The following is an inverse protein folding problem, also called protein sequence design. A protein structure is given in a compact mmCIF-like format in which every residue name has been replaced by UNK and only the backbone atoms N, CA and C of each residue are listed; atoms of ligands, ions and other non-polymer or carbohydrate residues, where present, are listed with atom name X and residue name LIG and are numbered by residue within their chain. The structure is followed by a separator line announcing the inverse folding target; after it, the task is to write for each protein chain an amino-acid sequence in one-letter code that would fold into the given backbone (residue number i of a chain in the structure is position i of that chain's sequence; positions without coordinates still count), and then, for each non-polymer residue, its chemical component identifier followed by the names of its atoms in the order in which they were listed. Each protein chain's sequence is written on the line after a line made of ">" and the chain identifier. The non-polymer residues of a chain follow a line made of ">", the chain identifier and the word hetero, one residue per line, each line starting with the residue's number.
data_IF_133087081398
#
_entry.id   IF_133087081398
#
_cell.length_a   1.000
_cell.length_b   1.000
_cell.length_c   1.000
_cell.angle_alpha   90.00
_cell.angle_beta   90.00
_cell.angle_gamma   90.00
#
_symmetry.space_group_name_H-M   'P 1'
#
loop_
_entity.id
_entity.type
_entity.pdbx_description
1 polymer ?
#
# COMPACT_ATOMS: atom_id res chain seq x y z
N UNK A 1 4.11 -10.48 -29.36
CA UNK A 1 5.48 -10.00 -28.17
C UNK A 1 5.55 -8.79 -27.85
N UNK A 2 5.93 -7.63 -29.00
CA UNK A 2 6.15 -6.68 -28.21
C UNK A 2 5.67 -5.52 -27.37
N UNK A 3 4.15 -6.05 -27.95
CA UNK A 3 3.30 -5.71 -26.79
C UNK A 3 3.34 -5.70 -25.19
N UNK A 4 3.14 -6.83 -25.30
CA UNK A 4 2.86 -7.83 -24.07
C UNK A 4 4.52 -6.99 -23.11
N UNK A 5 5.61 -7.19 -23.33
CA UNK A 5 6.52 -6.96 -22.77
C UNK A 5 6.87 -5.19 -22.71
N UNK A 6 6.67 -4.76 -23.67
CA UNK A 6 6.40 -3.30 -23.17
C UNK A 6 5.24 -2.48 -22.06
N UNK A 7 3.86 -3.32 -22.11
CA UNK A 7 2.52 -3.07 -21.13
C UNK A 7 3.04 -3.74 -19.71
N UNK A 8 4.07 -4.48 -19.47
CA UNK A 8 4.53 -5.47 -17.93
C UNK A 8 5.82 -4.18 -17.74
N UNK A 9 6.45 -3.89 -18.47
CA UNK A 9 7.74 -2.64 -18.07
C UNK A 9 7.06 -1.16 -17.97
N UNK A 10 5.44 -0.96 -18.14
CA UNK A 10 4.61 -0.06 -17.81
C UNK A 10 4.39 -0.07 -16.73
N UNK A 11 3.56 -1.79 -16.45
CA UNK A 11 3.28 -1.92 -14.98
C UNK A 11 4.20 -1.83 -14.03
N UNK A 12 5.46 -2.35 -13.96
CA UNK A 12 7.09 -2.40 -13.26
C UNK A 12 7.06 -0.57 -12.73
N UNK A 13 6.59 -0.13 -13.72
CA UNK A 13 7.39 1.39 -13.47
C UNK A 13 6.01 2.02 -12.45
N UNK A 14 5.19 2.07 -12.94
CA UNK A 14 3.88 2.27 -12.31
C UNK A 14 3.84 2.10 -11.13
N UNK A 15 4.01 0.42 -10.38
CA UNK A 15 4.27 0.06 -9.20
C UNK A 15 5.44 0.44 -8.29
N UNK A 16 6.51 0.63 -9.46
CA UNK A 16 8.04 1.22 -8.65
C UNK A 16 7.52 2.56 -7.82
N UNK A 17 6.97 3.61 -8.94
CA UNK A 17 6.22 5.06 -8.57
C UNK A 17 6.06 4.89 -6.63
N UNK A 18 4.99 4.05 -6.99
CA UNK A 18 3.76 4.14 -5.76
C UNK A 18 4.70 3.27 -4.66
N UNK A 19 5.40 2.57 -4.44
CA UNK A 19 6.59 2.27 -3.66
C UNK A 19 7.56 2.70 -3.61
N UNK A 20 7.97 3.72 -4.24
CA UNK A 20 8.80 5.01 -3.61
C UNK A 20 7.91 6.12 -2.81
N UNK A 21 7.03 6.80 -3.36
CA UNK A 21 6.19 7.33 -2.59
C UNK A 21 5.77 7.07 -1.41
N UNK A 22 5.31 5.84 -1.00
CA UNK A 22 4.83 5.19 0.32
C UNK A 22 6.15 5.07 1.14
N UNK A 23 7.46 4.91 0.41
CA UNK A 23 8.44 4.78 1.52
C UNK A 23 8.86 5.75 1.71
N UNK A 24 8.73 6.98 0.73
CA UNK A 24 8.94 8.31 1.22
C UNK A 24 7.87 8.91 2.16
N UNK A 25 6.86 9.15 2.09
CA UNK A 25 6.19 9.04 3.12
C UNK A 25 5.87 8.18 4.70
N UNK A 26 6.31 6.91 4.49
CA UNK A 26 6.44 6.45 5.97
C UNK A 26 7.60 6.67 6.45
N UNK A 27 8.88 7.27 5.54
CA UNK A 27 10.10 8.04 6.07
C UNK A 27 9.79 9.43 7.07
N UNK A 28 8.94 10.00 5.98
CA UNK A 28 8.37 11.40 7.08
C UNK A 28 7.69 11.16 8.16
N UNK A 29 6.73 10.78 8.26
CA UNK A 29 5.93 10.31 9.69
C UNK A 29 6.86 9.42 10.42
N UNK A 30 7.80 8.88 9.99
CA UNK A 30 8.62 8.29 11.08
C UNK A 30 9.27 9.42 11.80
N UNK A 31 10.18 10.55 10.90
CA UNK A 31 11.02 11.59 11.24
C UNK A 31 10.07 12.92 12.37
N UNK A 32 9.10 13.09 11.49
CA UNK A 32 8.22 13.34 12.04
C UNK A 32 7.41 13.39 13.59
N UNK A 33 7.49 11.92 13.97
CA UNK A 33 7.28 11.17 15.06
C UNK A 33 5.79 10.46 14.91
N UNK A 34 4.93 10.83 13.55
CA UNK A 34 3.58 10.02 13.84
C UNK A 34 3.61 8.54 13.33
N UNK A 35 4.41 8.37 12.84
CA UNK A 35 4.39 6.65 12.48
C UNK A 35 5.76 6.59 13.29
N UNK A 36 5.27 4.91 13.92
CA UNK A 36 6.23 4.24 14.84
C UNK A 36 6.97 3.31 13.78
N UNK A 37 7.31 2.47 12.78
CA UNK A 37 8.08 2.05 12.09
C UNK A 37 9.75 1.74 12.47
N UNK A 38 9.93 0.85 12.54
CA UNK A 38 11.17 -0.08 12.95
C UNK A 38 12.08 -0.05 11.74
N UNK A 39 11.18 -0.11 10.92
CA UNK A 39 11.13 -0.61 9.21
C UNK A 39 10.52 0.60 8.49
N UNK A 40 10.99 1.19 7.58
CA UNK A 40 9.76 1.92 6.56
C UNK A 40 9.75 1.15 5.75
N UNK A 41 10.79 0.66 4.99
CA UNK A 41 10.79 -0.25 3.62
C UNK A 41 9.60 -1.76 4.03
N UNK A 42 10.13 -2.25 5.07
CA UNK A 42 8.63 -3.34 5.53
C UNK A 42 7.40 -3.01 5.36
N UNK A 43 7.24 -1.94 6.15
CA UNK A 43 5.96 -0.99 6.68
C UNK A 43 5.69 -0.63 5.08
N UNK A 44 6.34 -0.39 4.15
CA UNK A 44 5.64 0.05 3.06
C UNK A 44 5.49 -1.35 2.07
N UNK A 45 6.04 -2.34 2.16
CA UNK A 45 5.53 -3.31 1.59
C UNK A 45 4.60 -4.43 2.13
N UNK A 46 4.04 -4.34 3.09
CA UNK A 46 3.47 -4.37 3.60
C UNK A 46 1.47 -3.89 3.69
N UNK A 47 1.91 -2.82 3.33
CA UNK A 47 0.58 -1.90 2.89
C UNK A 47 0.37 -1.44 1.52
N UNK A 48 1.64 -2.13 0.50
CA UNK A 48 1.47 -2.51 -0.67
C UNK A 48 1.00 -3.56 -0.98
N UNK A 49 1.37 -4.67 -0.36
CA UNK A 49 0.57 -5.74 -0.25
C UNK A 49 -0.44 -6.27 0.11
N UNK A 50 -0.77 -5.44 1.26
CA UNK A 50 -2.70 -5.23 1.61
C UNK A 50 -3.43 -4.67 0.52
N UNK A 51 -3.19 -3.77 -0.45
CA UNK A 51 -3.68 -3.04 -1.12
C UNK A 51 -3.62 -3.95 -2.46
N UNK A 52 -2.68 -4.32 -2.62
CA UNK A 52 -3.02 -5.09 -3.92
C UNK A 52 -3.59 -6.71 -3.95
N UNK A 53 -3.65 -7.38 -2.80
CA UNK A 53 -4.50 -8.22 -2.37
C UNK A 53 -5.55 -8.24 -2.07
N UNK A 54 -6.57 -6.52 -2.35
CA UNK A 54 -7.97 -6.54 -2.22
C UNK A 54 -8.21 -6.74 -3.41
N UNK A 55 -7.75 -6.22 -4.70
CA UNK A 55 -8.39 -6.75 -5.95
C UNK A 55 -8.22 -7.91 -6.11
N UNK A 56 -7.87 -8.81 -5.27
CA UNK A 56 -7.73 -10.68 -5.54
C UNK A 56 -8.53 -11.17 -5.11
N UNK A 57 -9.38 -11.05 -4.12
CA UNK A 57 -10.21 -11.09 -2.79
C UNK A 57 -12.04 -10.39 -2.78
N UNK A 58 -11.75 -9.08 -3.84
CA UNK A 58 -12.85 -8.33 -3.44
C UNK A 58 -13.74 -8.70 -4.89
N UNK A 59 -15.13 -9.23 -4.24
CA UNK A 59 -16.22 -8.84 -5.23
C UNK A 59 -17.22 -8.22 -4.83
N UNK A 60 -17.55 -7.02 -6.59
CA UNK A 60 -17.97 -6.05 -6.24
C UNK A 60 -19.69 -6.22 -5.98
N UNK A 61 -19.96 -7.51 -5.75
CA UNK A 61 -21.40 -7.74 -5.06
C UNK A 61 -21.38 -8.00 -3.92
N UNK A 62 -20.23 -8.24 -2.75
CA UNK A 62 -20.01 -8.21 -1.33
C UNK A 62 -20.67 -7.04 -0.59
N UNK A 63 -20.81 -7.15 1.00
CA UNK A 63 -21.95 -6.30 1.56
C UNK A 63 -20.92 -5.14 2.06
N UNK A 64 -19.26 -5.15 1.51
CA UNK A 64 -18.45 -3.68 2.03
C UNK A 64 -18.14 -3.29 0.17
N UNK A 65 -18.12 -1.73 0.48
CA UNK A 65 -18.03 -0.70 -0.78
C UNK A 65 -16.59 -0.99 -0.58
N UNK A 66 -16.00 -0.43 -2.24
CA UNK A 66 -14.04 -0.60 -2.55
C UNK A 66 -13.46 0.22 -1.00
N UNK A 67 -14.54 1.56 -0.75
CA UNK A 67 -13.99 2.78 -0.11
C UNK A 67 -14.04 2.12 1.54
N UNK A 68 -15.06 1.76 1.92
CA UNK A 68 -15.17 1.22 3.39
C UNK A 68 -14.07 -0.41 3.16
N UNK A 69 -13.53 -1.06 2.58
CA UNK A 69 -12.30 -2.04 2.85
C UNK A 69 -10.92 -0.74 2.78
N UNK A 70 -11.04 -0.14 1.83
CA UNK A 70 -10.12 0.65 2.23
C UNK A 70 -9.66 1.34 3.50
N UNK A 71 -11.24 1.88 3.99
CA UNK A 71 -10.85 2.68 5.56
C UNK A 71 -10.16 1.63 6.22
N UNK A 72 -11.00 0.53 6.29
CA UNK A 72 -10.86 -0.54 8.02
C UNK A 72 -9.75 -1.18 7.44
N UNK A 73 -8.76 -1.41 5.90
CA UNK A 73 -7.21 -1.74 5.81
C UNK A 73 -6.36 -0.98 6.84
N UNK A 74 -6.81 0.80 6.27
CA UNK A 74 -6.05 2.10 6.75
C UNK A 74 -6.25 2.05 8.23
N UNK A 75 -7.21 1.56 9.01
CA UNK A 75 -7.41 1.67 10.84
C UNK A 75 -6.28 0.53 11.10
N UNK A 76 -6.42 -0.70 10.36
CA UNK A 76 -5.34 -1.58 11.05
C UNK A 76 -3.95 -0.97 10.42
N UNK A 77 -3.34 -0.46 9.82
CA UNK A 77 -2.55 0.21 9.72
C UNK A 77 -2.08 0.96 10.51
N UNK A 78 -3.08 1.87 11.03
CA UNK A 78 -3.01 2.88 12.13
C UNK A 78 -2.23 2.55 13.50
N UNK A 79 -3.37 1.70 13.14
CA UNK A 79 -3.19 1.03 15.07
C UNK A 79 -1.93 0.10 15.00
N UNK A 80 -1.44 -0.22 14.28
CA UNK A 80 0.11 -1.23 14.31
C UNK A 80 1.28 -0.03 14.49
N UNK A 81 0.90 1.18 13.38
CA UNK A 81 1.75 1.98 13.27
C UNK A 81 1.86 3.25 14.21
N UNK A 82 0.98 3.35 14.99
CA UNK A 82 0.82 4.47 15.90
C UNK A 82 1.59 4.18 16.93
N UNK A 83 2.71 5.98 16.94
CA UNK A 83 3.44 5.98 18.56
C UNK A 83 2.71 5.59 19.58
N UNK A 84 3.43 4.41 20.24
CA UNK A 84 3.27 4.03 22.02
C UNK A 84 3.42 5.37 22.97
#
# INVERSE_FOLDING_TARGET
>A
EDLEKSFSAKIKTLKSEVDQGLRKLIRQGVADGSIHASDPKMAAFALAGALNWIAHWHRANDALSPEEIATRVLEIFELGLAPR
#
